data_IF_869890425773
#
_entry.id   IF_869890425773
#
_cell.length_a   1.000
_cell.length_b   1.000
_cell.length_c   1.000
_cell.angle_alpha   90.00
_cell.angle_beta   90.00
_cell.angle_gamma   90.00
#
_symmetry.space_group_name_H-M   'P 1'
#
loop_
_entity.id
_entity.type
_entity.pdbx_description
1 polymer ?
#
# COMPACT_ATOMS: atom_id res chain seq x y z
N UNK A 1 11.27 -22.64 25.81
CA UNK A 1 9.81 -22.08 25.66
C UNK A 1 9.07 -22.44 24.22
N UNK A 2 8.25 -22.35 24.12
CA UNK A 2 7.45 -22.79 23.02
C UNK A 2 7.57 -21.72 21.97
N UNK A 3 8.47 -21.56 21.10
CA UNK A 3 8.88 -20.87 20.27
C UNK A 3 7.99 -20.87 19.16
N UNK A 4 6.68 -21.18 19.47
CA UNK A 4 5.11 -20.84 18.38
C UNK A 4 4.85 -19.26 18.65
N UNK A 5 4.93 -18.63 19.82
CA UNK A 5 4.84 -17.23 19.78
C UNK A 5 5.71 -16.40 18.47
N UNK A 6 6.60 -16.82 19.01
CA UNK A 6 7.92 -16.60 18.03
C UNK A 6 7.65 -16.26 16.50
N UNK A 7 7.08 -17.79 16.20
CA UNK A 7 6.76 -18.26 14.71
C UNK A 7 5.19 -17.49 14.20
N UNK A 8 4.58 -17.62 15.31
CA UNK A 8 3.32 -16.89 14.67
C UNK A 8 3.39 -15.55 14.37
N UNK A 9 4.33 -14.85 15.33
CA UNK A 9 4.87 -13.21 15.05
C UNK A 9 5.35 -13.13 13.70
N UNK A 10 6.45 -13.73 13.04
CA UNK A 10 6.81 -13.72 12.17
C UNK A 10 5.70 -14.13 10.67
N UNK A 11 4.67 -15.01 11.18
CA UNK A 11 3.79 -15.57 9.99
C UNK A 11 2.69 -14.35 9.79
N UNK A 12 2.65 -13.65 10.89
CA UNK A 12 1.55 -12.41 11.13
C UNK A 12 2.17 -11.61 10.27
N UNK A 13 3.50 -10.83 10.85
CA UNK A 13 4.27 -10.04 9.83
C UNK A 13 4.55 -10.21 8.73
N UNK A 14 4.86 -11.23 8.16
CA UNK A 14 4.91 -11.54 6.79
C UNK A 14 3.26 -11.12 6.17
N UNK A 15 2.23 -11.85 7.00
CA UNK A 15 1.03 -11.51 6.21
C UNK A 15 0.49 -10.07 5.87
N UNK A 16 0.85 -9.21 6.89
CA UNK A 16 0.63 -8.04 7.06
C UNK A 16 1.35 -7.22 5.88
N UNK A 17 2.65 -7.26 5.93
CA UNK A 17 3.08 -7.02 4.83
C UNK A 17 3.17 -7.02 3.57
N UNK A 18 3.53 -8.41 3.28
CA UNK A 18 4.11 -8.61 2.16
C UNK A 18 2.22 -9.11 1.60
N UNK A 19 1.11 -9.27 1.87
CA UNK A 19 -0.07 -9.38 1.01
C UNK A 19 -1.15 -8.47 1.33
N UNK A 20 -0.91 -7.88 2.53
CA UNK A 20 -2.43 -6.88 3.69
C UNK A 20 -1.96 -5.31 3.01
N UNK A 21 -0.56 -5.13 3.56
CA UNK A 21 0.03 -3.85 2.91
C UNK A 21 0.47 -3.80 2.12
N UNK A 22 1.20 -4.25 0.89
CA UNK A 22 1.36 -3.98 -0.16
C UNK A 22 0.26 -3.33 -1.22
N UNK A 23 -0.65 -4.20 -0.58
CA UNK A 23 -1.86 -4.23 -2.06
C UNK A 23 -2.62 -3.11 -1.49
N UNK A 24 -2.69 -3.14 -0.14
CA UNK A 24 -3.22 -1.66 0.06
C UNK A 24 -2.47 -0.64 -0.33
N UNK A 25 -1.40 -0.60 0.12
CA UNK A 25 -0.94 0.77 -0.42
C UNK A 25 -0.96 0.78 -1.91
N UNK A 26 -0.48 -0.02 -2.81
CA UNK A 26 -0.94 0.31 -4.28
C UNK A 26 -2.18 0.17 -4.72
N UNK A 27 -3.32 0.14 -3.94
CA UNK A 27 -4.67 0.53 -3.89
C UNK A 27 -5.17 1.69 -3.61
N UNK A 28 -4.07 2.06 -2.94
CA UNK A 28 -4.39 3.71 -2.40
C UNK A 28 -3.93 4.63 -3.27
N UNK A 29 -2.71 4.06 -4.24
CA UNK A 29 -1.77 5.02 -5.25
C UNK A 29 -2.51 4.90 -6.57
N UNK A 30 -3.03 3.43 -6.74
CA UNK A 30 -3.02 2.95 -8.18
C UNK A 30 -4.91 3.03 -8.38
N UNK A 31 -5.72 2.33 -7.22
CA UNK A 31 -6.56 2.47 -7.64
C UNK A 31 -7.87 3.28 -7.75
N UNK A 32 -7.63 4.46 -7.43
CA UNK A 32 -8.60 5.82 -7.55
C UNK A 32 -8.80 5.56 -9.33
N UNK A 33 -8.20 5.04 -10.13
CA UNK A 33 -8.71 5.30 -11.81
C UNK A 33 -9.42 4.07 -11.89
N UNK A 34 -9.42 3.10 -10.92
CA UNK A 34 -9.95 2.29 -11.11
C UNK A 34 -11.48 1.95 -11.04
N UNK A 35 -12.34 3.21 -11.99
CA UNK A 35 -13.27 3.23 -12.47
C UNK A 35 -14.18 1.61 -13.00
N UNK A 36 -14.06 0.82 -12.09
CA UNK A 36 -15.07 -0.72 -12.82
C UNK A 36 -16.24 -0.61 -12.40
N UNK A 37 -17.04 -0.14 -13.95
CA UNK A 37 -18.36 0.27 -13.44
C UNK A 37 -18.47 1.33 -13.37
N UNK A 38 -19.72 2.65 -14.87
CA UNK A 38 -20.40 3.62 -13.54
C UNK A 38 -21.11 3.14 -12.50
N UNK A 39 -20.56 4.24 -11.21
CA UNK A 39 -21.05 5.04 -9.98
C UNK A 39 -21.37 3.45 -9.14
N UNK A 40 -20.48 2.64 -9.01
CA UNK A 40 -20.60 1.69 -7.96
C UNK A 40 -19.85 2.42 -6.53
N UNK A 41 -20.58 3.21 -5.99
CA UNK A 41 -20.24 3.37 -4.71
C UNK A 41 -20.66 2.23 -3.22
N UNK A 42 -19.56 1.63 -2.62
CA UNK A 42 -20.10 0.68 -1.65
C UNK A 42 -20.06 1.36 -0.54
N UNK A 43 -20.93 0.78 0.21
CA UNK A 43 -21.20 1.94 1.53
C UNK A 43 -21.21 3.45 1.39
N UNK A 44 -21.53 3.80 0.36
CA UNK A 44 -21.34 5.29 0.02
C UNK A 44 -20.08 6.11 0.09
N UNK A 45 -19.14 5.13 -0.10
CA UNK A 45 -17.99 5.39 -0.76
C UNK A 45 -17.17 5.04 -1.77
N UNK A 46 -16.38 5.35 -2.89
CA UNK A 46 -15.67 4.66 -3.53
C UNK A 46 -15.06 3.77 -3.55
N UNK A 47 -15.61 2.58 -4.21
CA UNK A 47 -14.86 1.34 -4.11
C UNK A 47 -13.26 1.11 -3.61
N UNK A 48 -12.88 2.02 -4.88
CA UNK A 48 -10.89 2.17 -4.18
C UNK A 48 -10.60 2.23 -2.83
N UNK A 49 -11.22 2.92 -2.18
CA UNK A 49 -11.45 3.81 -0.96
C UNK A 49 -11.35 2.86 0.65
N UNK A 50 -13.20 1.96 0.05
CA UNK A 50 -13.16 0.76 0.77
C UNK A 50 -12.43 0.23 0.85
N UNK A 51 -12.12 -0.62 -0.28
CA UNK A 51 -10.19 -1.53 -0.19
C UNK A 51 -9.44 -1.33 0.17
N UNK A 52 -9.02 -0.23 -0.31
CA UNK A 52 -7.98 0.52 0.72
C UNK A 52 -8.24 0.18 2.00
N UNK A 53 -9.28 1.04 2.61
CA UNK A 53 -9.54 0.86 4.42
C UNK A 53 -9.52 -0.82 4.54
N UNK A 54 -10.50 -1.55 4.04
CA UNK A 54 -10.06 -2.92 5.00
C UNK A 54 -8.53 -4.07 4.61
N UNK A 55 -8.03 -3.26 3.31
CA UNK A 55 -6.94 -4.00 3.45
C UNK A 55 -6.16 -3.88 4.30
N UNK A 56 -5.92 -1.96 4.57
CA UNK A 56 -4.70 -1.58 5.55
C UNK A 56 -5.25 -1.44 6.74
N UNK A 57 -6.63 -1.93 7.04
CA UNK A 57 -7.32 -2.07 8.55
C UNK A 57 -6.77 -3.54 9.64
N UNK A 58 -6.87 -3.95 7.88
CA UNK A 58 -6.58 -5.79 8.72
C UNK A 58 -5.10 -5.64 8.44
N UNK A 59 -4.22 -5.55 7.83
CA UNK A 59 -2.71 -4.90 8.05
C UNK A 59 -2.51 -4.59 8.84
N UNK A 60 -3.23 -3.27 9.69
CA UNK A 60 -2.91 -3.34 10.90
C UNK A 60 -3.15 -3.79 12.44
N UNK A 61 -4.18 -4.46 12.38
CA UNK A 61 -4.30 -5.70 13.33
C UNK A 61 -3.15 -6.44 13.47
N UNK A 62 -2.97 -7.22 12.09
CA UNK A 62 -2.38 -8.10 11.77
C UNK A 62 -0.66 -7.66 13.00
N UNK A 63 -0.48 -6.33 12.27
CA UNK A 63 0.89 -5.70 13.08
C UNK A 63 0.63 -6.00 14.67
N UNK A 64 -0.44 -4.99 14.95
CA UNK A 64 -0.81 -5.13 16.54
C UNK A 64 -0.44 -6.37 16.67
N UNK A 65 -1.11 -7.42 16.44
CA UNK A 65 -1.93 -8.84 16.79
C UNK A 65 0.06 -9.05 17.03
N UNK A 66 0.99 -9.46 15.99
CA UNK A 66 2.47 -10.01 15.56
C UNK A 66 3.20 -8.80 16.69
N UNK A 67 3.06 -7.57 17.06
CA UNK A 67 3.78 -6.85 18.72
C UNK A 67 3.22 -7.51 19.90
N UNK A 68 1.96 -7.81 19.87
CA UNK A 68 1.41 -8.50 20.98
C UNK A 68 2.32 -10.03 21.29
N UNK A 69 2.52 -10.85 20.22
CA UNK A 69 2.92 -12.06 20.05
C UNK A 69 4.02 -11.80 20.71
N UNK A 70 5.25 -11.21 19.90
CA UNK A 70 6.78 -11.75 20.53
C UNK A 70 6.80 -10.30 22.16
N UNK A 71 5.89 -9.74 22.35
CA UNK A 71 6.13 -9.32 23.57
C UNK A 71 6.00 -10.46 24.63
N UNK A 72 5.02 -10.96 24.30
CA UNK A 72 4.18 -12.50 25.09
C UNK A 72 5.46 -13.31 25.20
N UNK A 73 6.22 -13.61 24.24
CA UNK A 73 7.36 -14.61 23.75
C UNK A 73 8.77 -14.58 24.47
N UNK A 74 9.09 -13.04 25.08
CA UNK A 74 9.93 -12.03 25.47
C UNK A 74 9.71 -12.02 26.93
N UNK A 75 8.00 -12.17 27.30
CA UNK A 75 7.43 -11.89 28.60
C UNK A 75 7.84 -10.24 28.85
N UNK A 76 7.63 -9.62 27.96
CA UNK A 76 8.05 -8.23 28.15
C UNK A 76 9.72 -7.63 28.13
N UNK A 77 10.84 -8.32 28.39
CA UNK A 77 11.49 -8.09 28.68
C UNK A 77 12.26 -7.71 26.62
N UNK A 78 13.38 -6.05 26.81
CA UNK A 78 13.61 -5.85 25.81
C UNK A 78 15.07 -6.34 25.07
N UNK A 79 15.00 -6.64 23.90
CA UNK A 79 16.42 -7.54 23.32
C UNK A 79 17.48 -6.56 24.12
N UNK A 80 18.75 -6.68 24.18
CA UNK A 80 19.75 -6.14 24.16
C UNK A 80 20.93 -6.65 23.26
N UNK A 81 21.83 -6.07 23.34
CA UNK A 81 23.29 -6.41 22.07
C UNK A 81 23.64 -6.87 22.47
N UNK A 82 24.48 -6.83 24.18
CA UNK A 82 25.14 -8.21 24.54
C UNK A 82 24.86 -9.51 24.15
N UNK A 83 23.21 -9.72 24.77
CA UNK A 83 23.01 -11.19 24.66
C UNK A 83 22.22 -11.09 23.08
N UNK A 84 21.46 -10.49 22.62
CA UNK A 84 20.97 -10.92 21.18
C UNK A 84 22.13 -10.61 19.57
N UNK A 85 22.48 -9.81 19.94
CA UNK A 85 23.51 -9.19 18.91
C UNK A 85 22.79 -7.69 18.24
N UNK A 86 23.23 -7.15 17.43
CA UNK A 86 23.38 -6.06 17.53
C UNK A 86 21.86 -5.90 15.83
N UNK A 87 21.66 -7.07 14.88
CA UNK A 87 20.90 -6.83 13.77
C UNK A 87 19.41 -7.57 14.65
N UNK A 88 19.40 -8.20 15.50
CA UNK A 88 17.89 -8.34 16.31
C UNK A 88 17.77 -7.02 17.04
N UNK A 89 18.39 -6.44 17.42
CA UNK A 89 18.29 -5.35 18.63
C UNK A 89 18.10 -4.36 17.61
N UNK A 90 18.41 -3.73 16.48
CA UNK A 90 17.98 -3.21 15.49
C UNK A 90 16.61 -3.11 14.68
N UNK A 91 16.48 -4.47 14.39
CA UNK A 91 15.06 -5.45 13.92
C UNK A 91 13.76 -4.82 14.95
N UNK A 92 13.95 -4.61 16.05
CA UNK A 92 13.19 -4.28 17.56
C UNK A 92 13.29 -2.80 17.34
N UNK A 93 14.42 -1.79 17.25
CA UNK A 93 13.64 -0.39 17.14
C UNK A 93 13.00 -0.25 15.94
N UNK A 94 13.61 -0.75 14.76
CA UNK A 94 12.83 -0.44 13.66
C UNK A 94 11.51 -0.64 13.62
N UNK A 95 10.71 -2.18 13.97
CA UNK A 95 9.79 -2.84 14.29
C UNK A 95 8.79 -1.94 15.29
N UNK A 96 9.28 -1.31 16.41
CA UNK A 96 8.90 -0.20 17.10
C UNK A 96 8.47 1.10 16.87
N UNK A 97 9.13 1.46 15.74
CA UNK A 97 9.34 2.94 15.18
C UNK A 97 7.74 2.52 14.19
N UNK A 98 7.89 0.89 13.58
CA UNK A 98 6.50 0.77 12.32
C UNK A 98 5.20 0.72 13.21
N UNK A 99 5.22 0.27 14.78
CA UNK A 99 4.22 0.18 15.14
C UNK A 99 3.57 1.66 15.94
N UNK A 100 4.97 2.41 16.15
CA UNK A 100 4.13 3.78 16.52
C UNK A 100 3.90 4.53 15.12
N UNK A 101 4.39 4.44 13.62
CA UNK A 101 3.71 4.77 12.59
C UNK A 101 2.31 4.64 12.69
N UNK A 102 2.22 3.01 12.85
CA UNK A 102 0.69 2.17 12.70
C UNK A 102 -0.39 2.90 13.33
N UNK A 103 -0.20 2.99 14.75
CA UNK A 103 -1.27 3.53 16.00
C UNK A 103 -1.54 5.09 15.44
N UNK A 104 -0.55 5.72 14.77
CA UNK A 104 -0.51 6.71 14.56
C UNK A 104 -1.68 7.09 13.20
N UNK A 105 -1.26 6.08 12.15
CA UNK A 105 -2.27 5.90 11.05
C UNK A 105 -3.65 5.80 11.54
N UNK A 106 -3.79 4.86 12.38
CA UNK A 106 -5.13 4.38 13.17
C UNK A 106 -5.82 5.51 13.74
N UNK A 107 -5.02 6.43 14.56
CA UNK A 107 -5.48 7.56 14.97
C UNK A 107 -5.98 8.56 14.21
N UNK A 108 -5.18 8.94 13.08
CA UNK A 108 -5.65 9.47 11.70
C UNK A 108 -6.94 9.12 11.57
N UNK A 109 -7.02 7.90 11.22
CA UNK A 109 -7.69 7.39 10.40
C UNK A 109 -9.21 7.53 10.79
N UNK A 110 -9.23 7.34 12.01
CA UNK A 110 -10.65 7.60 12.77
C UNK A 110 -10.96 8.74 13.54
N UNK A 111 -9.84 9.74 13.58
CA UNK A 111 -10.29 11.19 13.45
C UNK A 111 -9.79 12.19 12.41
N UNK A 112 -10.25 11.48 11.48
CA UNK A 112 -10.01 11.82 9.79
C UNK A 112 -11.36 12.85 9.34
N UNK A 113 -11.13 14.33 9.54
CA UNK A 113 -11.63 15.14 9.12
C UNK A 113 -12.48 15.57 8.10
N UNK A 114 -13.50 16.21 7.83
CA UNK A 114 -14.53 15.97 7.07
C UNK A 114 -13.32 16.37 5.33
N UNK A 115 -14.10 16.01 4.54
CA UNK A 115 -13.38 16.23 3.04
C UNK A 115 -13.74 17.86 2.64
N UNK A 116 -14.04 18.53 3.72
CA UNK A 116 -14.57 20.12 3.20
C UNK A 116 -13.86 21.17 4.16
N UNK A 117 -12.75 20.44 5.35
CA UNK A 117 -12.62 20.54 6.08
C UNK A 117 -10.75 21.77 5.84
N UNK A 118 -10.45 23.18 6.21
CA UNK A 118 -9.50 23.79 5.69
C UNK A 118 -8.20 23.23 6.49
N UNK A 119 -8.34 22.21 7.76
CA UNK A 119 -6.88 21.57 7.81
C UNK A 119 -7.29 20.04 7.10
N UNK A 120 -7.84 19.70 6.30
CA UNK A 120 -7.96 18.56 5.48
C UNK A 120 -6.47 18.65 4.91
N UNK A 121 -5.45 19.40 4.79
CA UNK A 121 -3.89 19.25 3.85
C UNK A 121 -3.35 18.70 4.82
N UNK A 122 -3.20 19.28 6.38
CA UNK A 122 -2.62 18.54 7.21
C UNK A 122 -2.83 16.72 7.61
N UNK A 123 -4.23 16.43 7.76
CA UNK A 123 -4.48 14.83 7.55
C UNK A 123 -3.70 14.03 6.58
N UNK A 124 -3.78 14.61 5.11
CA UNK A 124 -3.50 14.24 4.38
C UNK A 124 -1.78 14.35 3.89
N UNK A 125 -1.37 14.70 4.32
CA UNK A 125 0.68 15.01 4.55
C UNK A 125 0.37 14.15 5.65
N UNK A 126 0.14 13.90 6.97
CA UNK A 126 0.56 13.42 8.07
C UNK A 126 0.35 12.10 7.61
N UNK A 127 -1.02 11.45 7.22
CA UNK A 127 -1.21 10.43 6.76
C UNK A 127 -0.60 9.56 5.91
N UNK A 128 -0.51 10.74 5.04
CA UNK A 128 0.83 9.98 3.78
C UNK A 128 2.55 9.65 4.36
N UNK A 129 2.65 11.00 5.09
CA UNK A 129 4.24 10.38 5.03
C UNK A 129 4.24 9.25 5.99
N UNK A 130 3.35 8.96 7.45
CA UNK A 130 3.46 8.07 8.18
C UNK A 130 3.38 6.77 7.56
N UNK A 131 2.27 6.77 6.63
CA UNK A 131 2.03 5.39 5.84
C UNK A 131 3.28 5.08 5.14
N UNK A 132 3.80 6.17 4.49
CA UNK A 132 5.12 5.88 3.48
C UNK A 132 6.26 5.64 4.42
N UNK A 133 6.51 6.11 5.49
CA UNK A 133 7.58 5.48 6.44
C UNK A 133 7.33 4.09 6.92
N UNK A 134 6.26 3.77 7.40
CA UNK A 134 5.62 2.61 7.80
C UNK A 134 6.12 1.49 6.61
N UNK A 135 5.81 1.71 6.09
CA UNK A 135 5.57 0.67 4.41
C UNK A 135 7.51 0.63 3.85
N UNK A 136 8.20 1.94 3.98
CA UNK A 136 9.00 1.65 4.22
C UNK A 136 9.83 1.04 4.77
N UNK A 137 10.12 1.16 5.91
CA UNK A 137 10.64 0.75 7.49
C UNK A 137 10.24 -0.72 7.04
N UNK A 138 8.95 -1.07 6.78
CA UNK A 138 8.60 -2.89 6.60
C UNK A 138 10.06 -3.27 5.53
N UNK A 139 10.06 -2.96 4.57
CA UNK A 139 11.56 -3.29 3.85
C UNK A 139 12.66 -3.91 4.68
N UNK A 140 13.10 -2.71 5.21
CA UNK A 140 14.62 -2.85 6.40
C UNK A 140 14.14 -3.56 6.85
N UNK A 141 13.02 -3.78 7.56
CA UNK A 141 13.08 -4.88 9.02
C UNK A 141 12.46 -6.63 8.31
N UNK A 142 12.22 -6.60 7.38
CA UNK A 142 12.33 -7.75 6.34
C UNK A 142 13.81 -8.46 6.52
N UNK A 143 14.56 -7.40 5.53
CA UNK A 143 15.99 -7.85 5.22
C UNK A 143 16.56 -8.14 6.82
N UNK A 144 16.78 -7.20 7.96
CA UNK A 144 16.87 -7.41 8.97
C UNK A 144 16.69 -8.53 9.90
N UNK A 145 15.74 -9.36 9.65
CA UNK A 145 15.37 -10.51 10.29
C UNK A 145 15.83 -11.68 9.33
N UNK A 146 15.72 -11.45 8.30
CA UNK A 146 16.99 -12.60 7.45
C UNK A 146 18.08 -12.68 7.72
N UNK A 147 18.59 -11.82 8.05
CA UNK A 147 20.19 -11.67 8.68
C UNK A 147 20.08 -12.52 10.30
N UNK A 148 18.96 -12.16 10.73
CA UNK A 148 19.00 -12.33 12.25
C UNK A 148 18.62 -14.20 12.20
N UNK A 149 17.95 -14.66 11.18
CA UNK A 149 17.14 -16.13 11.07
C UNK A 149 18.68 -16.95 10.65
N UNK A 150 18.94 -18.07 11.14
CA UNK A 150 20.27 -18.69 10.29
C UNK A 150 20.20 -19.51 9.82
N UNK A 151 19.06 -20.23 10.00
CA UNK A 151 18.84 -21.75 9.01
C UNK A 151 17.69 -21.32 7.67
N UNK A 152 18.49 -21.45 6.64
CA UNK A 152 18.08 -21.39 5.31
C UNK A 152 18.15 -19.97 5.17
N UNK A 153 19.09 -19.11 5.95
CA UNK A 153 18.83 -17.83 5.31
C UNK A 153 19.72 -17.07 4.10
N UNK A 154 19.93 -18.15 3.27
CA UNK A 154 20.19 -17.59 1.61
C UNK A 154 18.60 -17.72 0.93
N UNK A 155 18.19 -18.78 0.99
CA UNK A 155 16.72 -18.72 0.86
C UNK A 155 15.62 -17.54 1.82
N UNK A 156 15.81 -17.13 2.46
CA UNK A 156 15.08 -16.12 3.19
C UNK A 156 15.79 -14.79 2.32
N UNK A 157 16.79 -14.61 2.09
CA UNK A 157 17.07 -13.11 1.61
C UNK A 157 16.81 -13.66 -0.04
N UNK A 158 16.49 -14.13 -0.34
CA UNK A 158 16.27 -14.77 -2.04
C UNK A 158 14.61 -13.98 -1.69
N UNK A 159 14.06 -14.88 -1.25
CA UNK A 159 12.57 -14.81 -0.73
C UNK A 159 12.00 -12.93 -1.05
N UNK A 160 13.02 -13.02 0.23
CA UNK A 160 12.62 -11.15 0.23
C UNK A 160 12.98 -10.31 -0.49
N UNK A 161 14.24 -10.76 -1.51
CA UNK A 161 15.03 -10.27 -2.11
C UNK A 161 14.20 -9.92 -3.50
N UNK A 162 13.24 -10.82 -4.25
CA UNK A 162 12.60 -11.55 -5.06
C UNK A 162 11.13 -10.53 -5.04
N UNK A 163 10.57 -10.88 -3.76
CA UNK A 163 9.38 -9.90 -3.60
C UNK A 163 9.75 -8.04 -3.54
N UNK A 164 10.72 -7.93 -2.89
CA UNK A 164 11.25 -6.44 -3.13
C UNK A 164 10.90 -5.42 -4.66
N UNK A 165 11.89 -6.69 -5.09
CA UNK A 165 12.06 -6.73 -6.52
C UNK A 165 10.65 -6.50 -7.35
N UNK A 166 9.79 -7.11 -7.32
CA UNK A 166 8.60 -7.58 -7.93
C UNK A 166 7.72 -6.30 -7.48
N UNK A 167 8.13 -5.53 -6.30
CA UNK A 167 7.34 -4.50 -5.47
C UNK A 167 7.53 -3.28 -6.72
N UNK A 168 9.36 -3.48 -6.68
CA UNK A 168 9.50 -2.41 -7.50
C UNK A 168 8.80 -2.38 -8.67
N UNK A 169 9.17 -3.43 -9.27
CA UNK A 169 8.84 -3.74 -11.01
C UNK A 169 7.29 -3.26 -11.18
N UNK A 170 6.18 -3.61 -10.35
CA UNK A 170 4.57 -3.49 -10.11
C UNK A 170 4.78 -1.84 -10.27
N UNK A 171 4.94 -1.28 -8.94
CA UNK A 171 4.99 -0.08 -8.97
C UNK A 171 5.37 0.77 -10.46
N UNK A 172 6.57 0.70 -11.03
CA UNK A 172 7.02 0.72 -12.23
C UNK A 172 5.85 1.02 -13.71
N UNK A 173 5.66 -0.30 -13.22
CA UNK A 173 4.59 -0.57 -14.30
C UNK A 173 3.01 0.30 -14.56
N UNK A 174 3.03 0.85 -12.67
CA UNK A 174 1.76 1.32 -12.33
C UNK A 174 1.66 2.60 -12.81
N UNK A 175 3.06 3.11 -12.84
CA UNK A 175 3.25 4.78 -12.74
C UNK A 175 3.91 4.85 -14.19
N UNK A 176 3.85 3.62 -15.18
CA UNK A 176 4.15 3.83 -16.91
C UNK A 176 2.09 3.81 -17.00
N UNK A 177 1.82 3.24 -16.58
CA UNK A 177 0.12 3.24 -16.74
C UNK A 177 -0.59 4.60 -16.21
N UNK A 178 -0.12 4.62 -15.08
CA UNK A 178 -0.96 6.53 -14.58
C UNK A 178 0.11 7.21 -15.90
N UNK A 179 1.09 7.30 -15.95
CA UNK A 179 1.84 8.52 -16.98
C UNK A 179 1.36 8.22 -18.33
N UNK A 180 0.92 7.22 -18.98
CA UNK A 180 -0.26 6.99 -20.14
C UNK A 180 -1.34 7.89 -20.23
N UNK A 181 -2.38 8.00 -18.39
CA UNK A 181 -3.46 8.01 -18.79
C UNK A 181 -3.61 9.71 -18.54
N UNK A 182 -2.32 9.88 -17.75
CA UNK A 182 -2.40 11.71 -17.81
C UNK A 182 -2.01 12.49 -18.77
N UNK A 183 -1.18 11.83 -19.82
CA UNK A 183 -0.87 12.27 -20.98
C UNK A 183 -1.71 12.22 -21.99
N UNK A 184 -2.89 11.04 -22.30
CA UNK A 184 -3.73 10.93 -23.02
C UNK A 184 -4.47 12.30 -22.59
N UNK A 185 -5.54 12.06 -21.04
CA UNK A 185 -6.02 13.23 -20.24
C UNK A 185 -5.74 14.63 -20.42
N UNK A 186 -4.16 14.84 -21.33
CA UNK A 186 -3.45 15.76 -21.31
C UNK A 186 -4.36 16.41 -22.72
N UNK A 187 -4.45 15.21 -23.44
CA UNK A 187 -3.89 15.64 -25.12
C UNK A 187 -5.91 15.57 -25.53
N UNK A 188 -6.40 15.01 -24.85
CA UNK A 188 -8.19 15.46 -25.01
C UNK A 188 -8.39 16.63 -24.47
N UNK A 189 -8.25 16.77 -23.19
CA UNK A 189 -8.32 18.41 -22.84
C UNK A 189 -7.26 19.45 -23.93
N UNK A 190 -6.70 18.80 -24.20
CA UNK A 190 -6.25 20.06 -25.23
C UNK A 190 -6.77 19.91 -26.70
N UNK A 191 -7.23 18.99 -26.90
CA UNK A 191 -8.16 19.39 -28.37
C UNK A 191 -9.44 19.47 -28.00
N UNK A 192 -9.86 19.39 -26.79
CA UNK A 192 -11.28 19.73 -26.67
C UNK A 192 -11.15 21.30 -26.64
N UNK A 193 -10.47 22.42 -25.87
CA UNK A 193 -10.34 23.24 -26.09
C UNK A 193 -10.17 23.97 -27.58
N UNK A 194 -9.30 23.68 -28.08
CA UNK A 194 -9.14 24.32 -29.73
C UNK A 194 -10.48 23.51 -30.34
N UNK A 195 -11.16 22.92 -30.02
CA UNK A 195 -12.47 22.82 -30.52
C UNK A 195 -13.47 23.96 -30.55
N UNK A 196 -13.75 24.09 -29.56
CA UNK A 196 -14.03 25.27 -28.69
C UNK A 196 -13.62 26.55 -29.14
N UNK A 197 -12.89 26.87 -29.48
CA UNK A 197 -12.22 28.31 -29.92
C UNK A 197 -12.45 28.35 -31.33
N UNK A 198 -12.31 27.18 -31.62
CA UNK A 198 -12.64 26.87 -33.40
C UNK A 198 -14.09 27.08 -33.68
N UNK A 199 -14.99 27.06 -33.04
CA UNK A 199 -16.15 27.37 -32.96
C UNK A 199 -16.86 28.92 -32.31
N UNK A 200 -16.39 29.09 -31.89
CA UNK A 200 -16.53 30.91 -31.17
C UNK A 200 -15.60 31.62 -31.94
N UNK A 201 -14.96 31.27 -33.20
CA UNK A 201 -14.47 31.95 -34.41
C UNK A 201 -15.57 31.78 -35.33
N UNK A 202 -16.60 30.83 -35.30
CA UNK A 202 -17.37 31.13 -36.64
C UNK A 202 -18.55 31.60 -36.40
N UNK A 203 -19.32 30.92 -34.60
CA UNK A 203 -20.42 31.51 -34.66
C UNK A 203 -20.68 32.71 -33.13
N UNK A 204 -19.85 34.05 -33.68
CA UNK A 204 -19.79 35.34 -33.10
C UNK A 204 -20.96 35.41 -32.74
N UNK A 205 -22.07 35.02 -32.48
CA UNK A 205 -23.67 35.24 -32.31
C UNK A 205 -24.52 34.33 -31.52
N UNK A 206 -23.57 33.45 -30.66
CA UNK A 206 -24.07 32.52 -30.02
C UNK A 206 -23.85 32.40 -28.56
N UNK A 207 -24.70 32.66 -27.71
CA UNK A 207 -24.39 33.29 -26.58
C UNK A 207 -24.20 31.72 -25.81
N UNK A 208 -23.08 30.81 -24.97
CA UNK A 208 -22.71 29.98 -24.92
C UNK A 208 -23.49 29.16 -23.51
N UNK A 209 -24.45 28.62 -24.26
CA UNK A 209 -25.07 27.74 -22.67
C UNK A 209 -23.63 27.23 -21.33
N UNK A 210 -23.77 27.91 -20.07
CA UNK A 210 -22.67 27.82 -19.00
C UNK A 210 -22.90 26.29 -18.66
N UNK A 211 -22.90 25.42 -19.01
CA UNK A 211 -23.30 24.07 -18.60
C UNK A 211 -22.40 22.64 -18.92
N UNK A 212 -21.38 22.64 -20.05
CA UNK A 212 -20.60 21.81 -19.82
C UNK A 212 -19.33 21.76 -19.22
N UNK A 213 -19.65 21.62 -17.52
CA UNK A 213 -18.80 20.68 -17.32
C UNK A 213 -18.15 19.92 -16.56
N UNK A 214 -18.68 19.06 -17.72
CA UNK A 214 -17.92 17.47 -17.69
C UNK A 214 -16.83 17.16 -18.42
N UNK A 215 -15.75 17.38 -17.29
CA UNK A 215 -14.31 16.38 -17.91
C UNK A 215 -14.44 14.83 -18.70
N UNK A 216 -14.40 15.03 -20.05
CA UNK A 216 -14.63 13.83 -20.14
C UNK A 216 -12.91 12.90 -19.80
N UNK A 217 -13.25 12.44 -18.27
CA UNK A 217 -12.13 11.68 -18.08
C UNK A 217 -13.11 10.47 -19.04
N UNK A 218 -12.24 9.72 -20.64
CA UNK A 218 -12.77 9.14 -20.90
C UNK A 218 -12.44 7.57 -20.30
N UNK A 219 -13.25 6.77 -19.52
CA UNK A 219 -12.97 5.20 -18.89
C UNK A 219 -12.64 4.32 -19.84
N UNK A 220 -11.65 4.69 -20.16
CA UNK A 220 -10.57 3.62 -21.05
C UNK A 220 -10.41 1.91 -20.33
N UNK A 221 -11.83 1.45 -20.56
CA UNK A 221 -12.20 -0.01 -19.83
C UNK A 221 -10.65 -1.00 -19.90
N UNK A 222 -10.07 -0.84 -20.85
CA UNK A 222 -9.06 -1.71 -21.34
C UNK A 222 -7.89 -1.41 -20.71
N UNK A 223 -7.41 0.02 -19.98
CA UNK A 223 -6.58 0.47 -18.69
C UNK A 223 -7.37 0.02 -17.72
N UNK A 224 -8.44 0.29 -17.31
CA UNK A 224 -9.03 -0.48 -16.10
C UNK A 224 -9.04 -2.49 -15.82
N UNK A 225 -8.73 -3.09 -16.56
CA UNK A 225 -8.99 -4.29 -17.45
C UNK A 225 -7.06 -4.55 -17.01
N UNK A 226 -6.56 -3.81 -17.49
CA UNK A 226 -4.99 -4.27 -17.33
C UNK A 226 -4.46 -3.79 -15.85
N UNK A 227 -4.96 -2.58 -15.29
CA UNK A 227 -4.83 -2.88 -13.65
C UNK A 227 -5.28 -3.20 -12.79
N UNK A 228 -6.01 -3.99 -12.75
CA UNK A 228 -7.00 -4.89 -11.85
C UNK A 228 -6.15 -6.18 -12.59
N UNK A 229 -5.93 -6.83 -13.34
CA UNK A 229 -5.05 -7.62 -13.82
C UNK A 229 -3.64 -7.80 -13.21
N UNK A 230 -3.05 -6.54 -13.29
CA UNK A 230 -1.61 -6.43 -12.79
C UNK A 230 -1.80 -6.33 -10.94
N UNK A 231 -3.39 -5.99 -9.91
CA UNK A 231 -3.56 -6.36 -8.80
C UNK A 231 -3.62 -7.31 -8.79
N UNK A 232 -4.44 -8.17 -9.55
CA UNK A 232 -4.28 -9.96 -9.08
C UNK A 232 -2.78 -10.48 -9.19
N UNK A 233 -2.06 -10.53 -10.01
CA UNK A 233 -0.60 -10.98 -10.10
C UNK A 233 -0.66 -10.45 -8.87
N UNK A 234 -0.04 -9.25 -8.62
CA UNK A 234 0.70 -8.95 -7.63
C UNK A 234 0.12 -9.35 -6.16
N UNK A 235 -1.18 -9.55 -6.01
CA UNK A 235 -2.13 -10.25 -4.77
C UNK A 235 -1.09 -12.25 -5.07
N UNK A 236 -1.35 -12.50 -6.08
CA UNK A 236 -0.83 -14.09 -6.35
C UNK A 236 0.67 -14.35 -5.70
N UNK A 237 1.48 -13.22 -6.57
CA UNK A 237 3.17 -13.48 -6.40
C UNK A 237 3.30 -13.05 -4.45
N UNK A 238 2.34 -12.21 -4.56
CA UNK A 238 2.53 -11.44 -3.07
C UNK A 238 2.31 -13.19 -2.05
N UNK A 239 1.09 -13.85 -2.08
CA UNK A 239 0.95 -15.30 -1.71
C UNK A 239 1.40 -16.09 -1.45
N UNK A 240 2.09 -15.94 -2.86
CA UNK A 240 3.29 -17.74 -3.53
C UNK A 240 4.35 -17.40 -2.93
N UNK A 241 5.15 -16.36 -2.87
CA UNK A 241 6.55 -15.70 -1.79
C UNK A 241 6.33 -16.07 -0.31
N UNK A 242 5.22 -15.56 0.02
CA UNK A 242 4.73 -15.95 1.62
C UNK A 242 4.76 -17.20 2.23
N UNK A 243 4.47 -17.77 1.38
CA UNK A 243 3.99 -19.48 1.84
C UNK A 243 5.53 -19.65 2.36
N UNK A 244 6.39 -20.40 1.23
CA UNK A 244 7.89 -20.57 1.67
C UNK A 244 8.59 -20.25 2.48
N UNK A 245 8.38 -18.54 2.59
CA UNK A 245 9.18 -17.88 4.10
C UNK A 245 8.26 -18.03 5.16
N UNK A 246 7.21 -18.42 5.24
CA UNK A 246 6.05 -18.73 6.81
C UNK A 246 6.66 -20.17 6.88
N UNK A 247 6.94 -21.24 6.11
CA UNK A 247 7.38 -22.64 5.84
C UNK A 247 8.77 -22.40 6.82
N UNK A 248 9.61 -21.77 6.37
CA UNK A 248 11.09 -21.67 6.77
C UNK A 248 11.40 -20.96 7.97
N UNK A 249 10.30 -19.88 8.27
CA UNK A 249 9.98 -19.35 10.20
C UNK A 249 9.66 -20.70 10.95
N UNK A 250 8.86 -21.53 10.55
CA UNK A 250 8.20 -22.48 11.55
C UNK A 250 9.71 -23.69 11.43
N UNK A 251 10.25 -23.70 10.67
CA UNK A 251 11.70 -24.69 10.43
C UNK A 251 12.63 -24.27 11.72
N UNK A 252 13.00 -22.90 12.03
CA UNK A 252 13.87 -22.71 12.83
C UNK A 252 13.80 -22.84 14.18
N UNK A 253 14.87 -23.41 14.59
CA UNK A 253 15.12 -23.94 15.92
C UNK A 253 15.44 -23.21 16.88
#
# INVERSE_FOLDING_TARGET
>A
MNNNFAHAHGTVMISAWMIFGSTGVLFARYGRVLRVGNQRQFLGKSIWFQTHRFLLSLSSLLILLGFFLIIIYRRGQWVSVAINGPLLFTHSIVGSIIVCCIILQIWLALYRCNPHSPFRFIFNWTHRITGSLAFGFSFINLFLITFVLKQQHIALLIIVSLWTSWMIIIVIFFELIQYQYRKVSALMARNARVSYTNQEGVNANVQPDTEAGTNPTIENQRLNKVKLFLFLIHIIISIVLSIPLIIIIWNQS
#
